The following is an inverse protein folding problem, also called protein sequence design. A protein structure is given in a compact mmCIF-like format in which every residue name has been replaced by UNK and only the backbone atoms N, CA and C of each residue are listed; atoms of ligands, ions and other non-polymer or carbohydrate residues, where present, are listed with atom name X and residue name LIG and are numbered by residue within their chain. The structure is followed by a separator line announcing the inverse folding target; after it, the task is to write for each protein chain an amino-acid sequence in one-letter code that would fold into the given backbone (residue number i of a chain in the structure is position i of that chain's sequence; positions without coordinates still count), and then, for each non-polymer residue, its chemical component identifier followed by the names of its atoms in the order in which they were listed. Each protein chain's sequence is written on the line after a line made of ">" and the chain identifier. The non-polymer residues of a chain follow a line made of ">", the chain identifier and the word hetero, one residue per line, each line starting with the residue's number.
data_IF_939401554910
#
_entry.id   IF_939401554910
#
_cell.length_a   1.000
_cell.length_b   1.000
_cell.length_c   1.000
_cell.angle_alpha   90.00
_cell.angle_beta   90.00
_cell.angle_gamma   90.00
#
_symmetry.space_group_name_H-M   'P 1'
#
loop_
_entity.id
_entity.type
_entity.pdbx_description
1 polymer ?
#
# COMPACT_ATOMS: atom_id res chain seq x y z
N UNK A 1 -7.44 -11.18 -6.33
CA UNK A 1 -7.89 -10.87 -4.90
C UNK A 1 -8.93 -10.83 -4.93
N UNK A 2 -10.11 -10.61 -6.06
CA UNK A 2 -10.99 -10.34 -5.37
C UNK A 2 -12.29 -11.36 -6.52
N UNK A 3 -11.63 -12.54 -6.82
CA UNK A 3 -12.57 -13.29 -7.28
C UNK A 3 -13.18 -13.99 -6.71
N UNK A 4 -14.42 -13.96 -7.20
CA UNK A 4 -16.05 -14.53 -6.99
C UNK A 4 -16.12 -13.92 -5.60
N UNK A 5 -15.94 -12.24 -5.20
CA UNK A 5 -16.13 -11.36 -4.57
C UNK A 5 -17.85 -11.29 -5.22
N UNK A 6 -18.47 -11.17 -4.19
CA UNK A 6 -20.32 -10.61 -5.12
C UNK A 6 -21.12 -9.84 -3.66
N UNK A 7 -21.56 -8.65 -4.30
CA UNK A 7 -22.25 -7.84 -3.04
C UNK A 7 -23.64 -9.05 -3.25
N UNK A 8 -24.12 -8.79 -2.06
CA UNK A 8 -25.38 -9.40 -1.36
C UNK A 8 -26.47 -8.97 -2.27
N UNK A 9 -27.62 -8.97 -2.76
CA UNK A 9 -28.46 -8.58 -2.95
C UNK A 9 -29.40 -6.84 -2.45
N UNK A 10 -29.15 -7.09 -0.96
CA UNK A 10 -29.49 -5.64 -0.26
C UNK A 10 -28.80 -4.95 0.05
N UNK A 11 -26.92 -4.92 -0.38
CA UNK A 11 -26.15 -4.44 0.72
C UNK A 11 -24.77 -4.14 -0.71
N UNK A 12 -24.16 -3.01 -0.66
CA UNK A 12 -23.46 -3.12 -1.39
C UNK A 12 -21.79 -2.97 -0.39
N UNK A 13 -21.11 -4.06 -0.45
CA UNK A 13 -19.79 -4.28 0.44
C UNK A 13 -18.67 -4.28 -0.76
N UNK A 14 -18.48 -4.32 -2.05
CA UNK A 14 -17.43 -4.09 -2.36
C UNK A 14 -17.95 -3.54 -4.50
N UNK A 15 -16.73 -2.70 -4.70
CA UNK A 15 -16.92 -1.89 -5.52
C UNK A 15 -15.68 -2.13 -6.48
N UNK A 16 -15.80 -2.54 -7.50
CA UNK A 16 -13.97 -2.48 -8.24
C UNK A 16 -14.12 -1.16 -9.04
N UNK A 17 -12.84 -0.68 -9.16
CA UNK A 17 -12.37 0.25 -9.73
C UNK A 17 -10.60 0.22 -10.48
N UNK A 18 -10.68 0.94 -11.20
CA UNK A 18 -9.30 0.75 -11.97
C UNK A 18 -8.65 2.22 -11.59
N UNK A 19 -7.62 3.11 -11.02
CA UNK A 19 -7.39 4.35 -11.43
C UNK A 19 -5.65 4.33 -10.81
N UNK A 20 -5.22 5.17 -11.60
CA UNK A 20 -3.56 5.05 -10.86
C UNK A 20 -3.71 6.54 -9.53
N UNK A 21 -3.52 6.26 -8.19
CA UNK A 21 -3.26 7.06 -7.40
C UNK A 21 -1.86 7.42 -7.02
N UNK A 22 -1.60 8.68 -5.85
CA UNK A 22 -0.44 8.87 -5.24
C UNK A 22 -0.73 8.16 -3.34
N UNK A 23 -0.01 7.45 -2.64
CA UNK A 23 -0.45 7.26 -1.51
C UNK A 23 0.83 7.84 -0.84
N UNK A 24 0.32 8.44 0.15
CA UNK A 24 1.50 9.16 1.06
C UNK A 24 2.03 7.80 2.26
N UNK A 25 2.91 7.48 2.40
CA UNK A 25 3.68 6.67 2.62
C UNK A 25 3.91 6.75 4.01
N UNK A 26 4.51 8.01 4.21
CA UNK A 26 5.24 8.54 5.23
C UNK A 26 5.06 8.36 7.07
N UNK A 27 3.57 8.16 6.88
CA UNK A 27 2.80 8.30 8.40
C UNK A 27 2.32 6.78 8.30
N UNK A 28 2.04 5.80 7.30
CA UNK A 28 1.67 4.72 7.66
C UNK A 28 2.85 3.56 8.53
N UNK A 29 3.78 3.85 8.31
CA UNK A 29 4.82 2.67 8.71
C UNK A 29 5.59 3.96 9.85
N UNK A 30 4.94 3.91 11.03
CA UNK A 30 5.76 4.70 12.44
C UNK A 30 7.05 4.14 12.84
N UNK A 31 7.23 3.41 12.92
CA UNK A 31 8.64 2.74 13.17
C UNK A 31 9.62 2.59 12.27
N UNK A 32 9.78 2.90 10.98
CA UNK A 32 10.37 3.00 9.64
C UNK A 32 11.02 4.15 8.82
N UNK A 33 10.59 5.11 10.27
CA UNK A 33 11.58 6.71 10.18
C UNK A 33 12.71 7.01 9.70
N UNK A 34 12.50 7.85 8.44
CA UNK A 34 14.45 7.94 8.02
C UNK A 34 15.29 8.31 9.40
N UNK A 35 15.33 8.16 10.46
CA UNK A 35 16.09 8.43 11.17
C UNK A 35 16.40 6.65 12.08
N UNK A 36 15.94 5.69 11.64
CA UNK A 36 15.96 4.55 11.87
C UNK A 36 17.19 4.17 11.00
N UNK A 37 17.09 4.03 9.86
CA UNK A 37 17.84 3.50 8.77
C UNK A 37 19.11 4.55 8.95
N UNK A 38 19.23 5.17 9.25
CA UNK A 38 20.69 6.29 9.79
C UNK A 38 21.83 5.42 10.11
N UNK A 39 21.01 5.11 11.42
CA UNK A 39 21.99 4.13 12.57
C UNK A 39 22.42 2.88 12.27
N UNK A 40 21.50 2.19 10.92
CA UNK A 40 22.03 0.85 10.18
C UNK A 40 23.22 0.23 10.21
N UNK A 41 23.63 -0.64 9.98
CA UNK A 41 25.23 -1.15 9.79
C UNK A 41 24.78 -0.52 8.06
N UNK A 42 26.19 -0.15 7.43
CA UNK A 42 26.41 -0.04 5.52
C UNK A 42 25.19 -0.80 4.54
N UNK A 43 25.36 -1.93 5.03
CA UNK A 43 24.69 -3.23 4.27
C UNK A 43 23.30 -3.12 4.17
N UNK A 44 22.87 -2.87 5.16
CA UNK A 44 21.24 -2.85 5.50
C UNK A 44 20.71 -1.22 5.06
N UNK A 45 21.55 -0.34 5.05
CA UNK A 45 21.35 1.03 4.29
C UNK A 45 21.34 0.60 2.89
N UNK A 46 21.90 0.14 2.16
CA UNK A 46 22.01 0.06 1.00
C UNK A 46 21.35 -1.36 0.43
N UNK A 47 20.58 -2.13 0.72
CA UNK A 47 20.05 -3.33 0.48
C UNK A 47 18.58 -2.90 1.46
N UNK A 48 17.93 -2.29 2.06
CA UNK A 48 16.59 -1.75 2.90
C UNK A 48 16.18 -1.20 1.84
N UNK A 49 14.29 -1.76 2.24
CA UNK A 49 13.25 -1.09 1.76
C UNK A 49 13.57 0.53 1.40
N UNK A 50 12.90 1.23 0.59
CA UNK A 50 13.00 2.45 0.40
C UNK A 50 11.89 3.24 0.51
N UNK A 51 11.78 3.63 1.37
CA UNK A 51 10.32 4.50 1.42
C UNK A 51 10.42 5.80 1.29
N UNK A 52 10.22 6.04 0.28
CA UNK A 52 10.19 7.68 -0.67
C UNK A 52 8.53 8.04 0.26
N UNK A 53 8.46 9.42 0.40
CA UNK A 53 6.95 9.88 1.01
C UNK A 53 6.03 9.49 0.45
N UNK A 54 5.69 9.60 -1.24
CA UNK A 54 4.76 8.78 -2.12
C UNK A 54 5.09 7.83 -2.63
N UNK A 55 4.16 7.46 -2.67
CA UNK A 55 4.00 6.02 -3.96
C UNK A 55 3.30 6.27 -4.83
N UNK A 56 3.53 5.81 -6.10
CA UNK A 56 2.89 5.87 -7.27
C UNK A 56 2.01 4.32 -6.61
N UNK A 57 0.48 4.48 -7.15
CA UNK A 57 0.12 2.89 -7.04
C UNK A 57 -1.43 2.86 -7.59
N UNK A 58 -2.07 2.14 -7.69
CA UNK A 58 -3.30 2.07 -8.56
C UNK A 58 -4.46 1.16 -7.22
N UNK A 59 -5.52 1.98 -7.59
CA UNK A 59 -6.35 1.89 -6.29
C UNK A 59 -7.39 0.69 -7.42
N UNK A 60 -7.73 -0.41 -6.89
CA UNK A 60 -8.12 -1.41 -7.51
C UNK A 60 -9.68 -1.70 -6.81
N UNK A 61 -10.39 -1.24 -5.91
CA UNK A 61 -11.56 -1.52 -5.39
C UNK A 61 -11.43 -0.38 -4.26
N UNK A 62 -13.47 -0.49 -3.66
CA UNK A 62 -13.66 0.04 -2.76
C UNK A 62 -14.22 -1.14 -1.81
N UNK A 63 -13.90 -1.46 -0.65
CA UNK A 63 -14.67 -2.21 0.28
C UNK A 63 -15.03 -1.85 1.73
N UNK A 64 -15.95 -2.09 1.90
CA UNK A 64 -17.14 -1.23 2.90
C UNK A 64 -16.49 -2.53 4.34
N UNK A 65 -16.32 -1.86 5.17
CA UNK A 65 -16.23 -1.85 6.57
C UNK A 65 -17.68 -2.52 7.15
N UNK A 66 -18.27 -3.02 8.24
CA UNK A 66 -19.38 -3.76 9.06
C UNK A 66 -19.97 -2.42 9.19
N UNK A 67 -19.28 -1.73 10.06
CA UNK A 67 -19.77 -0.36 10.44
C UNK A 67 -19.58 0.49 9.63
N UNK A 68 -19.76 0.54 8.11
CA UNK A 68 -20.18 1.34 7.05
C UNK A 68 -19.18 2.16 6.46
N UNK A 69 -17.78 2.50 6.74
CA UNK A 69 -17.07 3.00 6.18
C UNK A 69 -16.01 2.20 5.37
N UNK A 70 -15.72 3.07 3.97
CA UNK A 70 -15.38 2.35 2.84
C UNK A 70 -13.53 2.48 2.87
N UNK A 71 -12.98 1.14 2.69
CA UNK A 71 -11.80 1.41 2.57
C UNK A 71 -11.45 1.20 0.72
N UNK A 72 -10.15 1.99 0.82
CA UNK A 72 -9.62 2.14 -1.05
C UNK A 72 -8.85 0.93 -0.50
N UNK A 73 -8.98 -0.13 -1.39
CA UNK A 73 -7.60 -0.80 -1.72
C UNK A 73 -6.81 -0.18 -2.88
N UNK A 74 -5.61 -0.37 -2.64
CA UNK A 74 -4.64 -0.06 -3.88
C UNK A 74 -3.13 -1.16 -3.34
N UNK A 75 -2.97 -1.60 -4.76
CA UNK A 75 -1.59 -1.80 -5.14
C UNK A 75 -0.94 -0.85 -5.36
N UNK A 76 0.60 -1.18 -4.56
CA UNK A 76 1.35 -0.39 -4.33
C UNK A 76 3.08 -0.81 -5.06
N UNK A 77 3.92 -0.72 -6.08
CA UNK A 77 4.89 -1.31 -6.31
C UNK A 77 6.25 -0.59 -4.94
N UNK A 78 7.01 -1.47 -4.56
CA UNK A 78 8.16 -0.61 -3.12
C UNK A 78 9.07 -1.29 -3.64
N UNK A 79 10.33 -0.33 -4.30
CA UNK A 79 11.19 -0.54 -4.38
C UNK A 79 12.84 -0.43 -3.22
N UNK A 80 13.24 -1.29 -3.00
CA UNK A 80 14.62 -1.06 -2.05
C UNK A 80 15.22 -0.55 -3.03
N UNK A 81 16.42 0.59 -2.10
CA UNK A 81 17.46 1.25 -1.93
C UNK A 81 18.29 1.10 -3.71
N UNK A 82 18.81 -0.04 -3.53
CA UNK A 82 19.82 -0.53 -4.54
C UNK A 82 18.68 -0.70 -5.76
N UNK A 83 17.54 -0.83 -6.36
CA UNK A 83 16.57 -1.01 -7.43
C UNK A 83 16.85 -2.32 -7.94
N UNK A 84 17.60 -3.40 -6.89
CA UNK A 84 17.65 -4.91 -7.40
C UNK A 84 15.94 -5.34 -7.27
N UNK A 85 15.43 -4.94 -6.23
CA UNK A 85 14.60 -5.55 -5.31
C UNK A 85 13.17 -4.87 -5.58
N UNK A 86 12.37 -5.07 -6.37
CA UNK A 86 10.65 -4.46 -6.25
C UNK A 86 9.94 -5.72 -5.81
N UNK A 87 9.00 -5.05 -4.69
CA UNK A 87 8.02 -6.07 -4.08
C UNK A 87 6.01 -5.21 -4.11
N UNK A 88 5.65 -5.67 -4.72
CA UNK A 88 4.32 -5.66 -5.00
C UNK A 88 3.38 -5.57 -3.47
N UNK A 89 2.92 -5.06 -2.97
CA UNK A 89 1.96 -4.72 -1.74
C UNK A 89 0.53 -4.26 -2.34
N UNK A 90 -0.32 -4.78 -1.24
CA UNK A 90 -1.86 -4.09 -1.10
C UNK A 90 -2.10 -3.42 0.10
N UNK A 91 -2.10 -2.43 0.25
CA UNK A 91 -2.82 -1.32 1.11
C UNK A 91 -4.39 -1.36 1.23
N UNK A 92 -4.92 -0.87 2.49
CA UNK A 92 -5.93 -1.31 2.41
C UNK A 92 -6.17 0.53 3.80
N UNK A 93 -6.84 1.51 2.55
CA UNK A 93 -6.40 3.03 3.18
C UNK A 93 -8.15 3.41 3.53
#
# INVERSE_FOLDING_TARGET
>A
MFEGWQNPPDAVSYRPIDRPVQVLTTGMFPAWGTSSVSLAPLPIQRHCLALEAFHPGRQIAWVRLSYGTWLAVVEVELTIRDGLIAVQTVLWL
#
